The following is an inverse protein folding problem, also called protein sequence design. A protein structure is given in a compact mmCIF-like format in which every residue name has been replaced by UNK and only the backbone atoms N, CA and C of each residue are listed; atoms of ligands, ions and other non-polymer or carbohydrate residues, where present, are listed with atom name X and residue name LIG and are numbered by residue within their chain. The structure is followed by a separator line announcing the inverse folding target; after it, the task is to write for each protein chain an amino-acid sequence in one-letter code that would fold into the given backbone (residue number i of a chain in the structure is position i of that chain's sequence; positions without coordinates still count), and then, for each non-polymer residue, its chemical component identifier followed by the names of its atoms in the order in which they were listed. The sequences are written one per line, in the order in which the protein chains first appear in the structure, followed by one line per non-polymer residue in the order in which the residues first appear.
data_IF_464984980332
#
_entry.id   IF_464984980332
#
_cell.length_a   1.000
_cell.length_b   1.000
_cell.length_c   1.000
_cell.angle_alpha   90.00
_cell.angle_beta   90.00
_cell.angle_gamma   90.00
#
_symmetry.space_group_name_H-M   'P 1'
#
loop_
_entity.id
_entity.type
_entity.pdbx_description
1 polymer ?
#
# COMPACT_ATOMS: atom_id res chain seq x y z
N UNK A 1 5.56 21.39 -8.38
CA UNK A 1 5.41 19.29 -9.47
C UNK A 1 6.11 18.18 -8.01
N UNK A 2 4.57 17.64 -8.45
CA UNK A 2 4.56 16.36 -7.45
C UNK A 2 6.01 15.49 -8.07
N UNK A 3 6.12 14.61 -6.71
CA UNK A 3 7.18 13.97 -6.94
C UNK A 3 6.65 12.73 -7.78
N UNK A 4 7.49 11.54 -8.95
CA UNK A 4 6.70 10.92 -9.33
C UNK A 4 6.18 9.14 -7.61
N UNK A 5 7.08 9.42 -6.93
CA UNK A 5 6.86 9.26 -5.37
C UNK A 5 5.35 9.34 -4.87
N UNK A 6 4.94 10.52 -5.05
CA UNK A 6 3.67 11.21 -4.56
C UNK A 6 2.45 10.41 -5.63
N UNK A 7 2.26 10.58 -6.65
CA UNK A 7 1.53 9.55 -7.77
C UNK A 7 2.03 8.38 -7.01
N UNK A 8 2.44 6.91 -6.54
CA UNK A 8 2.83 6.20 -6.19
C UNK A 8 2.27 6.25 -4.74
N UNK A 9 2.16 6.83 -3.89
CA UNK A 9 1.46 6.78 -2.93
C UNK A 9 0.24 7.13 -2.81
N UNK A 10 -0.17 8.14 -3.76
CA UNK A 10 -1.65 8.50 -3.87
C UNK A 10 -2.36 7.47 -5.12
N UNK A 11 -1.67 6.68 -5.55
CA UNK A 11 -2.35 5.37 -6.43
C UNK A 11 -2.17 4.48 -5.45
N UNK A 12 -1.25 3.89 -4.42
CA UNK A 12 -1.60 2.10 -3.56
C UNK A 12 -2.68 2.93 -1.99
N UNK A 13 -2.96 4.11 -2.24
CA UNK A 13 -3.43 4.79 -1.27
C UNK A 13 -5.09 4.80 -1.69
N UNK A 14 -6.01 5.26 -3.06
CA UNK A 14 -6.81 5.11 -3.42
C UNK A 14 -7.29 3.65 -3.86
N UNK A 15 -5.91 2.92 -4.37
CA UNK A 15 -6.18 1.26 -5.00
C UNK A 15 -6.95 0.68 -3.29
N UNK A 16 -6.24 1.30 -2.36
CA UNK A 16 -6.23 -0.10 -1.11
C UNK A 16 -7.65 0.46 -0.24
N UNK A 17 -8.63 2.38 -0.51
CA UNK A 17 -9.61 2.58 0.03
C UNK A 17 -10.25 1.83 -0.69
N UNK A 18 -10.15 2.11 -2.18
CA UNK A 18 -12.07 1.61 -2.99
C UNK A 18 -12.14 -0.48 -3.29
N UNK A 19 -10.34 -1.16 -3.01
CA UNK A 19 -10.66 -2.02 -3.19
C UNK A 19 -10.38 -3.24 -2.15
N UNK A 20 -9.74 -2.83 -0.98
CA UNK A 20 -9.06 -3.30 -0.01
C UNK A 20 -8.28 -4.42 0.02
N UNK A 21 -7.36 -4.35 -1.58
CA UNK A 21 -6.34 -5.79 -1.82
C UNK A 21 -5.16 -5.40 -2.22
N UNK A 22 -4.12 -5.47 -2.04
CA UNK A 22 -2.77 -5.72 -2.42
C UNK A 22 -2.01 -6.12 -3.10
N UNK A 23 -2.73 -7.02 -3.80
CA UNK A 23 -2.18 -7.34 -5.41
C UNK A 23 -3.02 -6.02 -6.28
N UNK A 24 -2.26 -5.97 -7.42
CA UNK A 24 -2.45 -4.53 -7.81
C UNK A 24 -3.67 -4.79 -9.31
N UNK A 25 -4.90 -4.39 -9.35
CA UNK A 25 -5.58 -4.98 -10.77
C UNK A 25 -4.99 -4.13 -12.06
N UNK A 26 -4.46 -4.47 -12.80
CA UNK A 26 -4.07 -4.16 -14.13
C UNK A 26 -4.57 -2.88 -14.79
N UNK A 27 -6.30 -3.21 -14.80
CA UNK A 27 -6.82 -2.29 -15.48
C UNK A 27 -7.23 -1.27 -14.56
N UNK A 28 -7.17 -0.80 -13.26
CA UNK A 28 -7.03 -0.08 -12.32
C UNK A 28 -5.98 0.48 -12.54
N UNK A 29 -4.75 0.04 -12.30
CA UNK A 29 -3.45 1.25 -12.00
C UNK A 29 -3.25 1.71 -14.14
N UNK A 30 -4.09 0.85 -14.81
CA UNK A 30 -4.30 1.78 -16.23
C UNK A 30 -5.07 2.85 -16.47
N UNK A 31 -6.58 3.05 -15.73
CA UNK A 31 -6.88 3.58 -15.52
C UNK A 31 -6.50 5.12 -14.72
N UNK A 32 -5.57 4.65 -13.64
CA UNK A 32 -5.53 6.01 -12.70
C UNK A 32 -4.01 6.40 -13.39
N UNK A 33 -3.39 5.77 -14.14
CA UNK A 33 -2.09 6.04 -14.83
C UNK A 33 -2.61 7.22 -15.95
N UNK A 34 -3.36 7.22 -17.09
CA UNK A 34 -3.84 7.82 -17.79
C UNK A 34 -4.51 8.97 -17.13
N UNK A 35 -5.39 8.97 -16.16
CA UNK A 35 -6.30 9.93 -15.78
C UNK A 35 -5.74 11.22 -14.28
N UNK A 36 -4.36 10.57 -14.07
CA UNK A 36 -3.78 11.12 -13.15
C UNK A 36 -2.68 12.30 -13.16
N UNK A 37 -2.58 12.61 -14.71
CA UNK A 37 -1.58 13.53 -15.01
C UNK A 37 -0.16 12.99 -15.11
N UNK A 38 0.01 11.75 -14.59
CA UNK A 38 1.31 10.92 -15.05
C UNK A 38 2.06 11.57 -16.27
N UNK A 39 1.44 11.40 -17.39
CA UNK A 39 2.32 11.09 -18.31
C UNK A 39 2.41 12.95 -18.91
N UNK A 40 1.76 13.89 -18.05
CA UNK A 40 2.27 15.57 -18.26
C UNK A 40 3.18 15.80 -17.87
N UNK A 41 3.49 15.09 -16.02
CA UNK A 41 4.50 15.93 -15.65
C UNK A 41 5.69 14.29 -16.06
N UNK A 42 5.40 13.44 -15.78
CA UNK A 42 6.39 12.57 -16.46
C UNK A 42 6.02 11.47 -18.06
N UNK A 43 6.50 12.39 -19.23
CA UNK A 43 6.29 11.78 -20.12
C UNK A 43 7.00 10.52 -21.14
N UNK A 44 8.38 10.62 -20.19
CA UNK A 44 8.99 9.13 -20.43
C UNK A 44 8.73 8.40 -19.29
N UNK A 45 7.55 8.30 -18.39
CA UNK A 45 7.02 6.96 -17.74
C UNK A 45 6.58 6.32 -18.58
N UNK A 46 6.91 4.99 -18.14
CA UNK A 46 6.39 3.70 -18.56
C UNK A 46 5.34 3.01 -17.56
N UNK A 47 3.90 2.71 -18.81
CA UNK A 47 2.77 2.29 -17.29
C UNK A 47 3.09 0.81 -16.83
N UNK A 48 4.47 0.09 -17.04
CA UNK A 48 4.46 -1.04 -16.25
C UNK A 48 5.20 -0.83 -15.53
N UNK A 49 6.18 0.12 -15.58
CA UNK A 49 7.47 0.79 -14.32
C UNK A 49 6.45 1.39 -13.53
N UNK A 50 5.15 1.98 -13.87
CA UNK A 50 4.52 2.94 -12.64
C UNK A 50 3.58 1.42 -12.16
N UNK A 51 3.33 0.65 -12.77
CA UNK A 51 2.74 -0.41 -12.18
C UNK A 51 3.10 -1.30 -11.11
N UNK A 52 4.42 -1.73 -11.20
CA UNK A 52 5.72 -2.19 -10.57
C UNK A 52 5.96 -1.16 -9.10
N UNK A 53 5.71 0.02 -9.44
CA UNK A 53 6.40 1.09 -8.13
C UNK A 53 4.76 0.78 -7.53
N UNK A 54 3.85 0.97 -8.19
CA UNK A 54 2.59 0.80 -7.42
C UNK A 54 2.42 -0.44 -6.39
N UNK A 55 2.68 -1.57 -7.13
CA UNK A 55 2.52 -2.61 -6.29
C UNK A 55 3.77 -3.05 -5.89
N UNK A 56 4.90 -2.38 -5.69
CA UNK A 56 6.03 -2.64 -4.03
C UNK A 56 5.74 -1.62 -3.53
N UNK A 57 5.12 -0.28 -3.39
CA UNK A 57 4.22 0.17 -2.40
C UNK A 57 2.96 -0.29 -1.64
N UNK A 58 2.66 -0.95 -2.22
CA UNK A 58 1.10 -1.83 -1.68
C UNK A 58 1.87 -3.25 -1.00
N UNK A 59 2.74 -4.17 -1.12
CA UNK A 59 3.54 -5.01 -0.91
C UNK A 59 3.95 -4.18 0.57
N UNK A 60 4.60 -2.96 0.91
CA UNK A 60 5.17 -2.55 1.83
C UNK A 60 4.16 -2.25 2.71
N UNK A 61 3.28 -2.01 2.29
CA UNK A 61 1.96 -1.74 3.31
C UNK A 61 1.78 -3.09 4.02
N UNK A 62 1.43 -3.90 3.50
CA UNK A 62 0.71 -5.19 3.62
C UNK A 62 2.25 -5.65 4.44
N UNK A 63 3.32 -5.52 4.52
CA UNK A 63 4.45 -6.23 5.19
C UNK A 63 4.63 -4.72 6.78
N UNK A 64 4.20 -3.75 6.67
CA UNK A 64 4.01 -3.39 7.75
C UNK A 64 2.87 -3.40 8.49
N UNK A 65 1.78 -3.51 7.97
CA UNK A 65 0.72 -3.94 8.69
C UNK A 65 0.84 -5.46 9.49
N UNK A 66 1.30 -6.13 8.72
CA UNK A 66 1.66 -7.44 9.40
C UNK A 66 2.78 -7.25 10.57
N UNK A 67 3.56 -7.03 10.53
CA UNK A 67 4.47 -6.86 11.80
C UNK A 67 4.11 -5.89 12.68
N UNK A 68 3.24 -4.96 12.35
CA UNK A 68 2.28 -4.18 13.41
C UNK A 68 1.38 -5.01 14.54
N UNK A 69 1.05 -6.09 13.60
CA UNK A 69 -0.21 -6.73 14.03
C UNK A 69 0.61 -8.04 14.87
N UNK A 70 1.88 -8.11 14.44
CA UNK A 70 2.84 -9.39 15.26
C UNK A 70 2.87 -8.38 16.53
N UNK A 71 3.53 -7.62 16.40
CA UNK A 71 3.93 -6.88 17.74
C UNK A 71 2.87 -6.85 18.56
N UNK A 72 2.00 -6.61 18.40
CA UNK A 72 0.58 -6.29 19.03
C UNK A 72 0.29 -7.65 19.91
N UNK A 73 -0.09 -8.53 19.01
CA UNK A 73 -0.18 -10.24 19.71
C UNK A 73 1.28 -10.46 20.68
N UNK A 74 2.15 -10.08 20.42
CA UNK A 74 3.44 -10.35 20.83
C UNK A 74 3.61 -9.77 22.44
N UNK A 75 2.66 -8.59 22.90
CA UNK A 75 2.63 -7.66 23.54
C UNK A 75 1.30 -8.52 24.72
N UNK A 76 0.58 -8.82 23.79
CA UNK A 76 -0.89 -9.42 24.52
C UNK A 76 -0.81 -10.73 25.04
N UNK A 77 0.41 -11.36 24.40
CA UNK A 77 1.19 -13.01 25.20
C UNK A 77 2.25 -12.57 26.53
N UNK A 78 2.80 -11.39 26.21
CA UNK A 78 3.14 -11.48 26.95
C UNK A 78 2.53 -10.66 28.38
N UNK A 79 1.69 -10.52 28.54
CA UNK A 79 0.82 -10.02 29.90
C UNK A 79 0.77 -11.43 30.43
N UNK A 80 1.01 -11.87 31.58
CA UNK A 80 0.50 -12.86 32.06
C UNK A 80 -0.93 -12.37 32.97
N UNK A 81 -1.67 -13.78 32.30
CA UNK A 81 -3.15 -13.70 32.71
C UNK A 81 -3.15 -13.66 33.82
N UNK A 82 -3.84 -12.69 34.98
CA UNK A 82 -4.15 -12.29 35.87
C UNK A 82 -4.55 -13.80 37.38
N UNK A 83 -3.97 -13.69 38.19
CA UNK A 83 -4.25 -14.67 38.73
C UNK A 83 -5.78 -14.94 39.24
N UNK A 84 -6.23 -16.00 39.11
CA UNK A 84 -8.09 -16.95 39.21
C UNK A 84 -7.71 -16.57 40.84
N UNK A 85 -8.66 -15.71 41.71
CA UNK A 85 -8.82 -15.67 42.88
C UNK A 85 -9.74 -16.51 42.73
N UNK A 86 -9.37 -17.94 43.70
CA UNK A 86 -10.39 -18.73 44.15
C UNK A 86 -10.98 -18.29 45.84
#
# INVERSE_FOLDING_TARGET
MPKLSDYVQTAATEYLLETGKTELDALWAAAFFQDSGVLEEYPQQNMVVFYNMVQKELTKRADRAEKQTRMKLEKISWFPKPPHKG
#
